data_IF_654469441538
#
_entry.id   IF_654469441538
#
_cell.length_a   1.000
_cell.length_b   1.000
_cell.length_c   1.000
_cell.angle_alpha   90.00
_cell.angle_beta   90.00
_cell.angle_gamma   90.00
#
_symmetry.space_group_name_H-M   'P 1'
#
loop_
_entity.id
_entity.type
_entity.pdbx_description
1 polymer ?
#
# COMPACT_ATOMS: atom_id res chain seq x y z
N UNK A 1 -3.91 -21.54 29.34
CA UNK A 1 -5.24 -21.86 28.40
C UNK A 1 -5.87 -20.91 29.95
N UNK A 2 -7.24 -20.44 29.42
CA UNK A 2 -8.40 -20.11 30.58
C UNK A 2 -9.30 -21.16 30.16
N UNK A 3 -9.51 -21.84 31.19
CA UNK A 3 -11.22 -22.60 31.42
C UNK A 3 -12.36 -22.08 32.14
N UNK A 4 -11.90 -20.99 32.18
CA UNK A 4 -12.96 -20.72 32.94
C UNK A 4 -13.86 -19.78 32.16
N UNK A 5 -15.08 -20.34 32.10
CA UNK A 5 -16.50 -19.93 31.30
C UNK A 5 -17.02 -18.28 31.34
N UNK A 6 -17.08 -17.38 32.72
CA UNK A 6 -17.54 -16.70 32.90
C UNK A 6 -16.16 -15.33 32.31
N UNK A 7 -15.11 -15.81 32.42
CA UNK A 7 -13.88 -15.22 32.09
C UNK A 7 -13.87 -14.94 29.91
N UNK A 8 -14.49 -16.22 29.73
CA UNK A 8 -14.46 -16.35 28.34
C UNK A 8 -15.79 -15.60 27.63
N UNK A 9 -16.77 -15.61 28.38
CA UNK A 9 -17.96 -14.68 28.49
C UNK A 9 -17.77 -12.87 28.23
N UNK A 10 -16.81 -12.70 29.15
CA UNK A 10 -16.31 -11.21 29.71
C UNK A 10 -15.51 -10.78 28.57
N UNK A 11 -14.47 -11.86 28.17
CA UNK A 11 -13.77 -11.56 26.90
C UNK A 11 -14.56 -11.31 25.16
N UNK A 12 -14.81 -11.82 25.05
CA UNK A 12 -16.19 -12.30 24.20
C UNK A 12 -16.57 -10.97 24.04
N UNK A 13 -17.61 -9.91 25.16
CA UNK A 13 -18.67 -9.09 25.50
C UNK A 13 -17.33 -7.86 25.00
N UNK A 14 -16.19 -7.68 25.65
CA UNK A 14 -15.08 -6.97 24.75
C UNK A 14 -14.64 -6.73 23.76
N UNK A 15 -14.72 -7.64 23.19
CA UNK A 15 -14.09 -8.32 21.74
C UNK A 15 -15.57 -7.41 20.64
N UNK A 16 -16.56 -7.87 21.20
CA UNK A 16 -17.94 -7.27 20.56
C UNK A 16 -18.52 -5.46 20.57
N UNK A 17 -17.47 -5.13 22.23
CA UNK A 17 -17.66 -4.22 22.00
C UNK A 17 -16.58 -2.88 21.40
N UNK A 18 -15.18 -3.43 21.43
CA UNK A 18 -14.49 -3.57 20.58
C UNK A 18 -14.55 -2.97 18.71
N UNK A 19 -15.00 -3.98 18.28
CA UNK A 19 -15.32 -3.99 16.82
C UNK A 19 -16.70 -3.22 16.95
N UNK A 20 -17.50 -3.06 18.08
CA UNK A 20 -18.46 -1.98 17.39
C UNK A 20 -18.16 -0.61 17.91
N UNK A 21 -16.89 -0.41 18.51
CA UNK A 21 -16.07 0.99 18.62
C UNK A 21 -15.26 1.50 17.22
N UNK A 22 -15.42 0.38 16.92
CA UNK A 22 -14.47 0.29 14.82
C UNK A 22 -15.55 0.78 13.92
N UNK A 23 -17.29 0.57 13.94
CA UNK A 23 -18.00 0.53 13.22
C UNK A 23 -18.21 -0.78 12.86
N UNK A 24 -17.64 -1.89 13.11
CA UNK A 24 -18.09 -3.11 12.72
C UNK A 24 -19.74 -3.85 13.59
N UNK A 25 -20.40 -4.47 13.15
CA UNK A 25 -21.51 -5.19 13.39
C UNK A 25 -20.95 -6.40 14.20
N UNK A 26 -20.42 -5.60 15.75
CA UNK A 26 -19.73 -6.80 17.10
C UNK A 26 -20.59 -7.92 17.50
N UNK A 27 -21.64 -7.24 17.35
CA UNK A 27 -23.17 -8.12 17.95
C UNK A 27 -23.49 -9.39 16.82
N UNK A 28 -23.54 -8.74 15.75
CA UNK A 28 -23.47 -10.15 14.54
C UNK A 28 -22.54 -10.75 14.32
N UNK A 29 -21.13 -10.30 14.51
CA UNK A 29 -19.87 -11.36 14.04
C UNK A 29 -19.92 -12.39 14.62
N UNK A 30 -19.78 -13.44 14.24
CA UNK A 30 -19.53 -14.68 14.83
C UNK A 30 -18.30 -15.26 15.27
N UNK A 31 -18.27 -15.21 16.82
CA UNK A 31 -17.45 -15.54 17.34
C UNK A 31 -17.09 -17.42 17.99
N UNK A 32 -15.98 -17.87 17.32
CA UNK A 32 -15.66 -19.24 17.51
C UNK A 32 -14.77 -19.39 18.66
N UNK A 33 -15.22 -19.90 19.68
CA UNK A 33 -14.24 -20.04 21.27
C UNK A 33 -13.43 -21.73 21.01
N UNK A 34 -12.43 -21.25 21.12
CA UNK A 34 -11.59 -23.23 20.86
C UNK A 34 -10.39 -23.24 21.56
N UNK A 35 -9.94 -24.04 21.23
CA UNK A 35 -7.95 -23.83 21.72
C UNK A 35 -7.50 -24.76 20.06
N UNK A 36 -6.82 -23.95 20.09
CA UNK A 36 -6.12 -24.57 18.90
C UNK A 36 -4.56 -25.27 19.13
N UNK A 37 -4.18 -25.41 20.24
CA UNK A 37 -3.07 -26.40 20.76
C UNK A 37 -3.75 -27.63 20.83
N UNK A 38 -5.25 -27.57 21.15
CA UNK A 38 -5.48 -28.92 21.50
C UNK A 38 -6.25 -29.45 20.83
N UNK A 39 -6.60 -28.69 19.43
CA UNK A 39 -6.97 -29.21 18.27
C UNK A 39 -5.70 -29.72 17.28
N UNK A 40 -4.72 -29.23 17.45
CA UNK A 40 -3.35 -29.70 16.72
C UNK A 40 -2.97 -31.07 17.71
N UNK A 41 -3.29 -31.49 18.80
CA UNK A 41 -3.09 -32.75 19.59
C UNK A 41 -3.96 -33.61 19.30
N UNK A 42 -5.33 -33.36 18.38
CA UNK A 42 -5.90 -34.24 17.98
C UNK A 42 -7.36 -34.77 18.86
N UNK A 43 -7.36 -33.06 19.97
CA UNK A 43 -8.34 -33.69 20.57
C UNK A 43 -10.04 -33.51 19.92
N UNK A 44 -10.92 -34.06 19.81
CA UNK A 44 -12.11 -34.36 18.89
C UNK A 44 -12.83 -32.41 18.71
N UNK A 45 -13.03 -32.36 20.04
CA UNK A 45 -13.74 -31.47 20.56
C UNK A 45 -13.15 -29.75 19.89
N UNK A 46 -11.68 -30.18 19.92
CA UNK A 46 -11.36 -28.91 19.53
C UNK A 46 -11.16 -28.47 17.86
N UNK A 47 -10.92 -29.92 17.43
CA UNK A 47 -10.68 -30.01 16.23
C UNK A 47 -12.33 -29.08 15.17
N UNK A 48 -13.61 -30.06 15.83
CA UNK A 48 -15.10 -29.46 15.01
C UNK A 48 -14.96 -28.27 15.35
N UNK A 49 -14.14 -27.00 16.49
CA UNK A 49 -13.78 -25.95 16.57
C UNK A 49 -12.87 -25.21 15.09
N UNK A 50 -12.32 -26.22 14.81
CA UNK A 50 -11.56 -25.11 13.58
C UNK A 50 -12.15 -25.40 12.69
N UNK A 51 -13.24 -27.12 12.52
CA UNK A 51 -14.19 -26.54 11.12
C UNK A 51 -15.39 -25.51 11.52
N UNK A 52 -15.77 -25.49 12.69
CA UNK A 52 -16.83 -24.44 12.57
C UNK A 52 -16.02 -22.98 12.33
N UNK A 53 -15.19 -22.77 13.10
CA UNK A 53 -14.11 -21.30 12.40
C UNK A 53 -14.22 -21.42 10.77
N UNK A 54 -13.61 -22.02 10.26
CA UNK A 54 -13.68 -22.83 8.76
C UNK A 54 -15.05 -22.20 8.01
N UNK A 55 -16.04 -22.93 8.44
CA UNK A 55 -17.39 -22.61 8.35
C UNK A 55 -18.26 -20.97 8.24
N UNK A 56 -17.52 -20.48 9.11
CA UNK A 56 -17.82 -19.46 9.93
C UNK A 56 -17.22 -18.15 8.82
N UNK A 57 -15.73 -18.94 8.57
CA UNK A 57 -15.10 -17.73 7.35
C UNK A 57 -16.14 -17.75 5.89
N UNK A 58 -16.00 -18.95 5.70
CA UNK A 58 -16.81 -19.29 4.17
C UNK A 58 -18.04 -18.72 4.14
N UNK A 59 -19.32 -18.40 5.32
CA UNK A 59 -20.02 -17.90 5.30
C UNK A 59 -20.15 -16.42 5.42
N UNK A 60 -19.75 -16.34 6.37
CA UNK A 60 -19.44 -14.78 7.25
C UNK A 60 -19.05 -13.68 6.00
N UNK A 61 -17.80 -14.12 5.26
CA UNK A 61 -16.90 -13.15 4.62
C UNK A 61 -17.45 -13.01 3.56
N UNK A 62 -17.57 -12.02 2.56
CA UNK A 62 -18.27 -11.59 1.64
C UNK A 62 -17.21 -11.53 0.65
N UNK A 63 -17.36 -12.74 -0.61
CA UNK A 63 -15.85 -12.39 -1.47
C UNK A 63 -15.44 -11.00 -2.06
N UNK A 64 -14.52 -10.02 -1.95
CA UNK A 64 -14.45 -9.15 -2.16
C UNK A 64 -14.55 -8.90 -3.89
N UNK A 65 -14.90 -7.48 -4.27
CA UNK A 65 -15.15 -7.16 -5.96
C UNK A 65 -13.38 -6.95 -5.80
N UNK A 66 -12.93 -7.44 -6.88
CA UNK A 66 -11.77 -6.90 -7.25
C UNK A 66 -12.27 -5.94 -8.48
N UNK A 67 -11.05 -5.01 -8.62
CA UNK A 67 -10.78 -3.95 -9.49
C UNK A 67 -9.78 -4.42 -10.64
N UNK A 68 -10.43 -5.10 -11.70
CA UNK A 68 -10.09 -5.92 -12.62
C UNK A 68 -10.04 -4.94 -13.82
N UNK A 69 -11.11 -4.02 -14.02
CA UNK A 69 -10.82 -3.08 -15.01
C UNK A 69 -10.42 -1.98 -15.26
N UNK A 70 -9.65 -1.75 -14.21
CA UNK A 70 -8.21 -0.88 -13.95
C UNK A 70 -7.06 -1.29 -14.41
N UNK A 71 -6.46 0.14 -15.18
CA UNK A 71 -4.77 -0.36 -15.60
C UNK A 71 -3.86 -1.09 -14.41
N UNK A 72 -3.13 -2.46 -14.59
CA UNK A 72 -2.82 -2.86 -13.76
C UNK A 72 -1.33 -2.34 -13.01
N UNK A 73 -1.75 -2.75 -11.53
CA UNK A 73 -0.26 -1.90 -10.39
C UNK A 73 -0.41 -3.21 -9.45
N UNK A 74 1.21 -3.54 -9.53
CA UNK A 74 1.78 -3.94 -8.30
C UNK A 74 2.62 -3.22 -7.98
N UNK A 75 2.38 -3.05 -6.42
CA UNK A 75 3.84 -2.83 -5.62
C UNK A 75 5.17 -4.21 -5.67
N UNK A 76 6.15 -3.78 -5.66
CA UNK A 76 7.27 -4.39 -5.21
C UNK A 76 7.30 -4.77 -3.93
N UNK A 77 7.33 -6.08 -3.47
CA UNK A 77 7.43 -6.01 -2.02
C UNK A 77 8.87 -6.65 -1.82
N UNK A 78 9.80 -7.64 -2.79
CA UNK A 78 10.72 -7.95 -2.51
C UNK A 78 10.99 -8.50 -4.46
N UNK A 79 12.79 -9.03 -4.14
CA UNK A 79 13.13 -9.03 -5.60
C UNK A 79 13.95 -10.17 -5.42
N UNK A 80 14.21 -11.39 -6.80
CA UNK A 80 15.13 -12.06 -6.28
C UNK A 80 15.64 -12.46 -8.22
N UNK A 81 16.44 -13.61 -8.26
CA UNK A 81 16.79 -14.15 -9.07
C UNK A 81 16.61 -15.54 -9.13
N UNK A 82 15.99 -15.84 -10.20
CA UNK A 82 15.99 -17.95 -10.54
C UNK A 82 17.44 -17.74 -11.38
N UNK A 83 18.13 -18.33 -11.26
CA UNK A 83 19.43 -18.70 -11.66
C UNK A 83 19.08 -19.19 -13.55
N UNK A 84 19.37 -19.28 -14.23
CA UNK A 84 18.61 -19.29 -16.12
C UNK A 84 17.56 -19.03 -16.21
N UNK A 85 16.56 -18.56 -15.47
CA UNK A 85 15.44 -18.30 -15.27
C UNK A 85 15.04 -16.47 -15.94
N UNK A 86 15.66 -16.05 -14.79
CA UNK A 86 15.69 -14.34 -14.97
C UNK A 86 15.58 -13.90 -13.67
N UNK A 87 15.39 -12.55 -13.26
CA UNK A 87 14.85 -11.67 -12.25
C UNK A 87 13.08 -12.02 -11.67
N UNK A 88 12.96 -12.08 -10.70
CA UNK A 88 11.62 -11.96 -10.04
C UNK A 88 11.32 -11.12 -9.40
N UNK A 89 9.97 -10.01 -9.34
CA UNK A 89 9.95 -9.31 -8.73
C UNK A 89 8.25 -9.77 -8.04
N UNK A 90 8.33 -9.87 -6.76
CA UNK A 90 6.80 -10.48 -6.13
C UNK A 90 6.12 -9.39 -5.24
N UNK A 91 4.61 -9.26 -4.88
CA UNK A 91 4.03 -8.62 -4.63
C UNK A 91 2.35 -8.61 -4.73
N UNK A 92 1.90 -8.32 -4.24
CA UNK A 92 -0.01 -8.15 -4.41
C UNK A 92 -0.43 -7.41 -5.18
N UNK A 93 -1.23 -7.53 -6.74
CA UNK A 93 -2.04 -7.11 -7.77
C UNK A 93 -2.59 -6.44 -6.68
N UNK A 94 -2.59 -4.72 -6.65
CA UNK A 94 -3.56 -3.77 -6.22
C UNK A 94 -5.19 -3.61 -7.18
N UNK A 95 -4.24 -3.30 -8.16
CA UNK A 95 -5.93 -3.55 -9.26
C UNK A 95 -5.09 -3.76 -10.91
N UNK A 96 -6.20 -3.88 -11.54
CA UNK A 96 -6.08 -4.48 -12.81
C UNK A 96 -5.86 -5.95 -12.95
N UNK A 97 -5.24 -6.11 -14.00
CA UNK A 97 -4.66 -7.50 -14.54
C UNK A 97 -3.73 -7.34 -15.66
N UNK A 98 -2.74 -8.55 -15.53
CA UNK A 98 -1.70 -9.02 -16.25
C UNK A 98 -1.54 -10.42 -16.78
N UNK A 99 -1.27 -10.46 -18.10
CA UNK A 99 -0.90 -11.27 -18.42
C UNK A 99 0.37 -12.09 -18.46
N UNK A 100 0.77 -13.38 -18.80
CA UNK A 100 2.34 -13.76 -19.59
C UNK A 100 2.51 -12.87 -21.10
N UNK A 101 3.31 -12.39 -21.15
CA UNK A 101 3.72 -11.75 -22.67
C UNK A 101 3.25 -10.39 -22.61
N UNK A 102 2.85 -9.89 -21.87
CA UNK A 102 2.38 -8.09 -21.42
C UNK A 102 3.57 -7.57 -21.10
N UNK A 103 3.57 -6.63 -21.83
CA UNK A 103 4.88 -5.06 -21.53
C UNK A 103 3.89 -4.93 -20.02
N UNK A 104 5.22 -4.38 -18.98
CA UNK A 104 4.86 -3.90 -17.73
C UNK A 104 5.94 -2.54 -17.84
N UNK A 105 5.64 -1.48 -17.31
CA UNK A 105 6.80 -0.61 -16.64
C UNK A 105 6.94 -0.54 -15.24
N UNK A 106 8.11 -0.53 -14.77
CA UNK A 106 8.65 -0.06 -13.46
C UNK A 106 8.66 1.29 -13.32
N UNK A 107 8.16 1.45 -12.28
CA UNK A 107 8.06 3.35 -11.91
C UNK A 107 8.44 3.40 -10.47
N UNK A 108 9.13 4.41 -10.12
CA UNK A 108 9.28 4.89 -8.76
C UNK A 108 10.84 4.94 -8.64
N UNK A 109 11.41 5.37 -7.73
CA UNK A 109 12.84 5.67 -6.68
C UNK A 109 13.96 6.10 -8.05
N UNK A 110 13.81 5.97 -9.28
CA UNK A 110 13.85 6.82 -10.64
C UNK A 110 12.66 7.74 -11.20
N UNK A 111 13.82 8.33 -11.66
CA UNK A 111 12.88 9.64 -12.67
C UNK A 111 12.33 8.87 -13.86
N UNK A 112 12.72 7.97 -14.82
CA UNK A 112 12.80 7.05 -15.78
C UNK A 112 12.14 5.94 -16.01
N UNK A 113 10.97 5.70 -16.05
CA UNK A 113 10.28 4.62 -16.05
C UNK A 113 11.28 3.64 -17.21
N UNK A 114 11.05 2.28 -16.82
CA UNK A 114 11.43 1.47 -17.71
C UNK A 114 10.68 -0.15 -18.27
N UNK A 115 11.02 -0.33 -19.32
CA UNK A 115 9.96 -0.98 -19.46
C UNK A 115 10.61 -2.91 -19.62
N UNK A 116 9.28 -3.47 -19.30
CA UNK A 116 9.92 -5.10 -19.48
C UNK A 116 8.87 -6.19 -19.81
N UNK A 117 8.96 -7.38 -20.40
CA UNK A 117 8.10 -7.79 -20.81
C UNK A 117 8.07 -9.52 -19.37
N UNK A 118 7.07 -9.46 -18.58
CA UNK A 118 6.16 -10.47 -18.17
C UNK A 118 6.49 -12.09 -18.81
N UNK A 119 7.10 -12.93 -18.08
CA UNK A 119 7.37 -14.01 -18.85
C UNK A 119 7.01 -15.19 -18.14
N UNK A 120 6.39 -14.93 -16.86
CA UNK A 120 6.13 -16.06 -16.43
C UNK A 120 5.45 -15.56 -15.32
N UNK A 121 4.17 -15.94 -14.45
CA UNK A 121 3.55 -15.70 -13.06
C UNK A 121 3.44 -16.77 -12.54
N UNK A 122 3.74 -16.47 -11.26
CA UNK A 122 3.96 -17.88 -10.54
C UNK A 122 2.80 -17.45 -9.09
N UNK A 123 2.13 -18.29 -8.38
CA UNK A 123 1.43 -17.66 -6.69
C UNK A 123 1.30 -19.54 -6.37
N UNK A 124 2.13 -19.39 -5.44
CA UNK A 124 1.91 -20.29 -3.90
C UNK A 124 2.45 -21.93 -5.16
N UNK A 125 3.52 -21.98 -5.64
CA UNK A 125 4.21 -22.67 -6.67
C UNK A 125 3.15 -23.41 -7.83
N UNK A 126 2.09 -22.69 -7.98
CA UNK A 126 1.46 -22.93 -9.26
C UNK A 126 1.52 -22.07 -10.69
N UNK A 127 1.77 -22.71 -11.86
CA UNK A 127 2.35 -21.46 -12.75
C UNK A 127 0.97 -20.84 -13.49
N UNK A 128 0.53 -19.65 -13.87
CA UNK A 128 -0.76 -18.74 -13.69
C UNK A 128 -0.08 -18.20 -15.04
N UNK A 129 -1.28 -17.93 -16.33
CA UNK A 129 -1.53 -17.07 -17.47
C UNK A 129 -1.70 -15.66 -16.92
N UNK A 130 -1.93 -15.91 -16.01
CA UNK A 130 -2.62 -14.35 -15.88
C UNK A 130 -2.86 -13.85 -14.56
N UNK A 131 -2.68 -13.20 -13.78
CA UNK A 131 -2.87 -12.55 -12.19
C UNK A 131 -3.88 -11.15 -12.60
N UNK A 132 -4.60 -11.15 -11.52
CA UNK A 132 -5.84 -10.61 -10.97
C UNK A 132 -5.83 -9.43 -9.76
N UNK A 133 -6.12 -7.92 -9.49
CA UNK A 133 -6.27 -7.61 -8.40
C UNK A 133 -6.37 -8.39 -7.36
N UNK A 134 -5.96 -8.42 -5.98
CA UNK A 134 -6.00 -9.39 -4.95
C UNK A 134 -5.01 -10.45 -5.08
N UNK A 135 -4.15 -10.88 -6.09
CA UNK A 135 -3.60 -12.15 -5.80
C UNK A 135 -2.12 -11.79 -5.20
N UNK A 136 -1.68 -12.37 -5.00
CA UNK A 136 0.01 -12.27 -4.43
C UNK A 136 0.62 -13.68 -5.42
N UNK A 137 1.67 -12.59 -6.33
CA UNK A 137 2.51 -13.25 -7.50
C UNK A 137 3.70 -12.91 -7.10
N UNK A 138 4.41 -13.39 -7.94
CA UNK A 138 5.95 -13.41 -8.36
C UNK A 138 5.16 -13.63 -10.12
N UNK A 139 6.34 -12.48 -10.38
CA UNK A 139 6.08 -11.98 -11.79
C UNK A 139 7.80 -12.42 -12.53
N UNK A 140 7.98 -12.76 -13.14
CA UNK A 140 9.07 -13.33 -14.04
C UNK A 140 9.45 -12.10 -15.35
N UNK A 141 10.00 -11.30 -15.14
CA UNK A 141 10.67 -10.52 -15.74
C UNK A 141 12.00 -10.64 -17.34
N UNK A 142 11.44 -10.48 -18.04
CA UNK A 142 13.32 -10.95 -18.96
C UNK A 142 13.70 -9.22 -18.93
N UNK A 143 15.26 -9.67 -19.23
CA UNK A 143 15.71 -8.60 -19.14
C UNK A 143 16.29 -7.64 -18.41
N UNK A 144 15.93 -7.79 -17.26
CA UNK A 144 16.04 -7.06 -16.23
C UNK A 144 16.97 -7.52 -15.29
N UNK A 145 18.34 -7.11 -14.82
CA UNK A 145 18.55 -7.21 -13.61
C UNK A 145 18.51 -7.50 -12.32
N UNK A 146 18.41 -7.70 -11.22
CA UNK A 146 18.15 -7.95 -9.74
C UNK A 146 18.56 -6.35 -9.37
N UNK A 147 19.48 -5.47 -9.46
CA UNK A 147 19.80 -4.29 -9.42
C UNK A 147 19.07 -2.95 -9.67
N UNK A 148 18.02 -3.63 -11.04
CA UNK A 148 17.36 -2.62 -11.54
C UNK A 148 16.13 -2.28 -11.26
N UNK A 149 15.22 -3.35 -10.56
CA UNK A 149 14.48 -3.25 -9.46
C UNK A 149 14.45 -3.31 -8.28
N UNK A 150 14.13 -2.49 -7.43
CA UNK A 150 13.76 -2.60 -5.97
C UNK A 150 12.84 -2.59 -5.35
N UNK A 151 12.43 -2.80 -3.69
CA UNK A 151 11.25 -3.01 -3.30
C UNK A 151 10.67 -1.59 -3.06
N UNK A 152 9.71 -1.06 -3.15
CA UNK A 152 8.77 0.46 -3.40
C UNK A 152 8.55 0.68 -4.95
N UNK A 153 9.23 0.10 -5.82
CA UNK A 153 8.88 0.41 -6.93
C UNK A 153 7.31 -0.18 -7.40
N UNK A 154 6.83 -0.01 -8.53
CA UNK A 154 5.89 -0.30 -9.06
C UNK A 154 5.98 -0.81 -10.03
N UNK A 155 5.33 -2.43 -10.24
CA UNK A 155 5.21 -2.36 -11.99
C UNK A 155 3.58 -2.13 -12.22
N UNK A 156 3.78 -1.34 -13.25
CA UNK A 156 2.28 -0.70 -13.61
C UNK A 156 2.47 -1.16 -15.66
N UNK A 157 0.82 -0.95 -15.91
CA UNK A 157 0.54 -0.83 -17.38
C UNK A 157 1.29 0.21 -18.27
N UNK A 158 2.42 0.12 -19.02
CA UNK A 158 2.78 0.98 -19.42
C UNK A 158 1.74 2.51 -19.44
N UNK A 159 2.32 3.46 -18.57
CA UNK A 159 2.42 4.85 -19.34
C UNK A 159 0.92 5.30 -18.00
N UNK A 160 0.32 4.18 -17.06
CA UNK A 160 -0.63 4.61 -16.55
C UNK A 160 -0.11 5.08 -14.85
N UNK A 161 0.83 5.16 -14.59
CA UNK A 161 1.22 6.09 -13.39
C UNK A 161 2.61 6.37 -13.70
N UNK A 162 2.97 7.77 -13.18
CA UNK A 162 4.14 8.34 -13.63
C UNK A 162 4.63 8.52 -11.69
N UNK A 163 6.90 8.81 -11.85
CA UNK A 163 7.06 9.19 -10.61
C UNK A 163 7.10 10.53 -10.35
N UNK A 164 6.46 10.78 -9.07
CA UNK A 164 6.27 12.87 -8.78
C UNK A 164 6.78 12.23 -7.59
N UNK A 165 7.56 13.76 -7.03
CA UNK A 165 8.36 14.54 -5.80
C UNK A 165 7.51 15.08 -5.19
N UNK A 166 6.36 16.39 -5.48
CA UNK A 166 5.52 17.07 -4.97
C UNK A 166 4.23 16.99 -5.26
N UNK A 167 3.35 16.83 -4.07
CA UNK A 167 2.14 16.86 -3.73
C UNK A 167 1.14 17.42 -2.89
N UNK A 168 -0.02 18.05 -2.60
CA UNK A 168 -0.53 18.35 -1.77
C UNK A 168 -1.58 17.12 -1.19
N UNK A 169 -1.80 16.85 0.27
CA UNK A 169 -2.21 16.17 0.71
C UNK A 169 -2.93 16.47 1.87
N UNK A 170 -4.67 16.05 2.24
CA UNK A 170 -5.06 16.12 3.29
C UNK A 170 -4.21 14.96 4.79
N UNK A 171 -3.90 15.69 5.45
CA UNK A 171 -3.13 14.51 6.76
C UNK A 171 -3.72 14.94 7.83
N UNK A 172 -4.43 14.09 8.55
CA UNK A 172 -4.39 14.10 9.96
C UNK A 172 -3.30 13.21 10.95
N UNK A 173 -3.22 14.29 11.52
CA UNK A 173 -2.16 14.38 12.66
C UNK A 173 -2.65 13.63 14.07
N UNK A 174 -1.79 12.45 14.67
CA UNK A 174 -2.37 11.67 15.81
C UNK A 174 -1.79 12.35 16.79
N UNK A 175 -3.33 11.75 17.54
CA UNK A 175 -2.61 12.27 19.01
C UNK A 175 -2.09 11.94 19.78
N UNK A 176 -1.36 12.21 21.48
CA UNK A 176 -1.17 11.54 22.22
C UNK A 176 -1.56 10.23 22.14
N UNK A 177 -2.71 10.11 22.70
CA UNK A 177 -3.74 9.13 23.58
C UNK A 177 -4.15 8.03 21.67
N UNK A 178 -3.46 8.29 20.96
CA UNK A 178 -3.38 7.70 19.39
C UNK A 178 -1.99 6.92 19.65
N UNK A 179 -1.12 7.30 20.19
CA UNK A 179 -0.04 6.97 20.03
C UNK A 179 1.27 7.66 18.98
N UNK A 180 0.63 9.02 18.62
CA UNK A 180 1.26 10.17 18.03
C UNK A 180 2.18 11.09 18.71
N UNK A 181 2.67 12.10 18.40
CA UNK A 181 3.25 13.05 18.87
C UNK A 181 2.08 14.21 19.72
N UNK A 182 3.24 14.51 20.80
CA UNK A 182 2.62 15.42 21.96
C UNK A 182 3.28 16.57 21.65
N UNK A 183 3.41 16.86 20.83
CA UNK A 183 4.04 18.50 20.40
C UNK A 183 4.07 19.11 19.03
N UNK A 184 3.80 19.88 18.76
CA UNK A 184 3.56 20.59 17.04
C UNK A 184 4.91 20.43 16.42
N UNK A 185 4.08 20.28 15.01
CA UNK A 185 5.20 20.77 14.11
C UNK A 185 5.46 21.76 13.23
N UNK A 186 6.27 22.32 12.76
CA UNK A 186 6.31 23.90 12.09
C UNK A 186 6.90 23.52 10.04
N UNK A 187 6.40 24.35 9.29
CA UNK A 187 7.12 24.42 8.03
C UNK A 187 9.25 23.94 7.80
N UNK A 188 9.37 22.94 7.19
CA UNK A 188 10.03 22.70 6.77
C UNK A 188 10.27 20.92 7.78
N UNK A 189 9.74 20.37 8.49
CA UNK A 189 9.30 19.18 8.88
C UNK A 189 10.10 18.36 8.24
N UNK A 190 10.64 17.39 8.32
CA UNK A 190 11.17 16.03 7.82
C UNK A 190 11.01 14.82 8.05
N UNK A 191 9.40 13.88 8.05
CA UNK A 191 9.43 12.73 8.50
C UNK A 191 9.66 11.73 7.10
N UNK A 192 9.54 10.97 7.65
CA UNK A 192 9.34 9.54 6.27
C UNK A 192 8.07 9.48 6.08
N UNK A 193 7.59 9.51 4.99
CA UNK A 193 6.35 8.72 4.47
C UNK A 193 6.36 7.61 3.65
N UNK A 194 5.15 6.96 4.03
CA UNK A 194 4.93 5.24 3.90
C UNK A 194 4.06 5.36 2.93
N UNK A 195 4.19 4.88 1.52
CA UNK A 195 3.77 4.73 0.76
C UNK A 195 3.65 3.34 0.03
N UNK A 196 2.68 2.70 0.21
CA UNK A 196 2.70 1.19 -0.25
C UNK A 196 3.65 0.09 0.41
N UNK A 197 4.74 -0.38 -0.68
CA UNK A 197 6.35 -0.66 0.07
C UNK A 197 7.55 -0.08 0.26
N UNK A 198 7.40 1.35 0.26
CA UNK A 198 8.45 2.28 0.19
C UNK A 198 8.42 3.22 1.27
N UNK A 199 9.14 3.41 1.91
CA UNK A 199 9.66 4.56 2.95
C UNK A 199 10.63 5.73 2.25
N UNK A 200 9.94 6.81 2.37
CA UNK A 200 10.82 8.48 1.76
C UNK A 200 11.14 9.34 2.62
N UNK A 201 12.06 9.88 2.94
CA UNK A 201 11.96 11.55 3.78
C UNK A 201 11.24 12.24 2.73
N UNK A 202 10.57 13.02 3.55
CA UNK A 202 10.01 14.41 3.06
C UNK A 202 10.30 15.78 3.28
N UNK A 203 9.88 17.09 3.46
CA UNK A 203 9.91 17.93 3.48
C UNK A 203 7.90 18.37 3.49
N UNK A 204 7.95 18.81 4.62
CA UNK A 204 6.46 19.44 4.98
C UNK A 204 6.08 20.93 5.20
N UNK A 205 5.90 21.41 3.85
CA UNK A 205 5.71 22.63 3.98
C UNK A 205 4.03 23.43 4.43
N UNK A 206 3.52 23.87 5.35
CA UNK A 206 2.64 24.12 5.51
C UNK A 206 1.66 25.18 5.12
N UNK A 207 0.38 25.27 5.06
CA UNK A 207 -0.15 26.45 4.19
C UNK A 207 -0.02 27.72 4.49
N UNK A 208 -0.03 28.92 3.71
CA UNK A 208 0.19 30.24 4.59
C UNK A 208 -0.53 30.91 5.25
N UNK A 209 -0.32 31.28 6.18
CA UNK A 209 -1.30 31.46 7.27
C UNK A 209 -1.41 30.93 8.40
N UNK A 210 -0.86 29.83 8.25
CA UNK A 210 -1.05 28.36 9.52
C UNK A 210 0.75 28.15 9.65
N UNK A 211 1.00 28.62 11.26
CA UNK A 211 2.28 28.77 11.75
C UNK A 211 3.00 27.46 12.15
N UNK A 212 1.89 26.69 12.55
CA UNK A 212 2.17 25.60 13.16
C UNK A 212 1.01 24.65 12.59
N UNK A 213 1.35 23.33 12.82
CA UNK A 213 0.42 21.87 13.18
C UNK A 213 0.43 21.19 14.40
N UNK A 214 -0.41 21.42 15.42
CA UNK A 214 -0.91 20.68 16.49
C UNK A 214 -1.38 18.65 16.14
N UNK A 215 -0.95 18.20 17.41
CA UNK A 215 -0.92 16.79 17.28
C UNK A 215 -3.04 16.84 17.28
N UNK A 216 -3.88 16.50 16.29
CA UNK A 216 -5.51 16.33 16.54
C UNK A 216 -5.78 17.36 15.45
N UNK A 217 -5.13 18.10 14.46
CA UNK A 217 -5.13 18.73 13.41
C UNK A 217 -5.31 17.49 12.32
N UNK A 218 -6.10 18.45 11.29
CA UNK A 218 -6.59 18.11 9.99
C UNK A 218 -6.23 18.95 8.98
N UNK A 219 -5.19 19.06 8.20
CA UNK A 219 -4.35 20.04 7.62
C UNK A 219 -4.08 19.66 6.39
N UNK A 220 -4.31 20.58 5.04
CA UNK A 220 -3.76 20.47 3.73
C UNK A 220 -2.73 21.01 3.69
N UNK A 221 -1.44 20.07 3.24
CA UNK A 221 0.25 20.19 3.53
C UNK A 221 0.40 19.83 2.11
N UNK A 222 1.51 20.82 1.64
CA UNK A 222 2.65 20.52 0.51
C UNK A 222 3.92 20.12 1.31
N UNK A 223 3.55 18.72 0.38
CA UNK A 223 4.78 17.99 0.38
C UNK A 223 5.79 17.76 -0.66
N UNK A 224 7.10 17.76 -0.54
CA UNK A 224 8.54 17.41 -1.58
C UNK A 224 9.44 16.28 -0.93
N UNK A 225 9.46 15.13 -1.82
CA UNK A 225 9.80 14.09 -1.50
C UNK A 225 10.96 14.08 -1.99
N UNK A 226 11.97 13.82 -1.16
CA UNK A 226 13.55 13.70 -1.71
C UNK A 226 13.87 12.47 -2.79
N UNK A 227 12.89 11.39 -2.92
CA UNK A 227 13.42 10.49 -4.18
C UNK A 227 11.56 10.21 -5.23
N UNK A 228 11.56 10.44 -6.07
CA UNK A 228 10.65 10.35 -7.19
C UNK A 228 10.13 8.89 -6.34
N UNK A 229 8.14 8.74 -6.13
CA UNK A 229 8.04 7.62 -6.06
C UNK A 229 6.53 7.78 -6.93
N UNK A 230 6.17 6.51 -7.43
CA UNK A 230 4.86 6.33 -8.02
C UNK A 230 3.18 6.91 -6.75
N UNK A 231 3.01 7.89 -7.31
CA UNK A 231 1.98 8.16 -6.58
C UNK A 231 0.62 8.63 -7.82
N UNK A 232 0.01 8.61 -7.13
CA UNK A 232 -1.58 9.80 -7.62
C UNK A 232 -2.97 10.20 -7.15
N UNK A 233 -3.51 10.88 -7.12
CA UNK A 233 -4.66 11.09 -6.51
C UNK A 233 -5.41 10.22 -5.35
N UNK A 234 -6.07 10.08 -4.55
CA UNK A 234 -6.58 9.56 -3.90
C UNK A 234 -5.47 8.12 -3.20
N UNK A 235 -4.22 8.27 -3.46
CA UNK A 235 -3.28 7.41 -2.42
C UNK A 235 -3.30 7.33 -1.30
N UNK A 236 -3.15 6.71 -0.29
CA UNK A 236 -3.40 6.97 1.33
C UNK A 236 -1.86 6.63 1.81
N UNK A 237 -1.14 7.25 2.99
CA UNK A 237 -0.02 7.17 3.10
C UNK A 237 0.27 7.27 4.85
N UNK A 238 0.86 6.60 5.55
CA UNK A 238 1.24 7.38 6.35
C UNK A 238 2.91 8.00 6.86
N UNK A 239 2.44 8.61 7.65
CA UNK A 239 3.59 9.61 8.23
C UNK A 239 4.48 8.86 9.60
N UNK A 240 5.66 8.94 9.49
CA UNK A 240 6.34 8.14 10.79
C UNK A 240 7.39 9.00 11.00
N UNK A 241 7.81 9.02 12.53
CA UNK A 241 9.07 9.50 13.13
C UNK A 241 9.73 8.59 14.67
N UNK A 242 10.67 8.28 14.22
CA UNK A 242 11.37 7.32 15.36
C UNK A 242 10.51 6.08 15.34
N UNK A 243 10.41 5.17 14.25
CA UNK A 243 9.28 4.36 14.49
C UNK A 243 7.92 3.94 14.78
N UNK A 244 7.66 5.76 14.97
CA UNK A 244 6.36 5.97 15.49
C UNK A 244 5.21 6.52 14.26
N UNK A 245 4.06 5.57 14.20
CA UNK A 245 3.19 6.30 13.37
C UNK A 245 2.47 7.69 13.94
N UNK A 246 2.85 8.98 13.11
CA UNK A 246 2.30 10.32 14.26
C UNK A 246 1.39 11.11 12.95
N UNK A 247 1.33 10.72 12.02
CA UNK A 247 0.24 11.08 10.78
C UNK A 247 -0.97 10.02 9.99
N UNK A 248 -1.33 10.08 9.02
CA UNK A 248 -1.99 9.19 8.02
C UNK A 248 -2.58 10.85 7.00
N UNK A 249 -2.43 10.62 5.88
CA UNK A 249 -3.05 11.37 5.00
C UNK A 249 -3.36 10.54 3.59
N UNK A 250 -4.18 11.28 2.75
CA UNK A 250 -4.35 10.92 1.31
C UNK A 250 -4.24 11.91 0.32
N UNK A 251 -3.75 11.91 -0.50
CA UNK A 251 -2.96 12.74 -1.80
C UNK A 251 -4.72 13.02 -2.29
N UNK A 252 -4.19 14.58 -2.49
CA UNK A 252 -5.00 15.59 -3.21
C UNK A 252 -5.16 15.50 -4.57
N UNK A 253 -3.90 15.88 -4.48
CA UNK A 253 -3.27 17.21 -5.52
C UNK A 253 -1.67 16.72 -6.32
N UNK A 254 -1.91 16.68 -7.24
CA UNK A 254 -0.21 16.49 -8.00
C UNK A 254 0.22 17.56 -8.41
N UNK A 255 2.05 18.16 -7.26
CA UNK A 255 2.13 19.63 -7.54
C UNK A 255 3.09 19.03 -9.02
N UNK A 256 3.51 19.75 -9.73
CA UNK A 256 4.84 20.19 -10.48
C UNK A 256 4.97 19.02 -11.84
N UNK A 257 4.17 19.18 -12.88
CA UNK A 257 5.02 19.26 -14.27
C UNK A 257 5.16 20.74 -14.41
N UNK A 258 6.55 20.87 -14.17
CA UNK A 258 7.51 22.10 -14.60
C UNK A 258 7.48 21.66 -16.29
N UNK A 259 6.39 22.16 -17.18
CA UNK A 259 6.35 22.61 -18.46
C UNK A 259 7.52 23.31 -18.56
N UNK A 260 9.11 22.28 -19.13
CA UNK A 260 10.16 23.75 -19.19
C UNK A 260 9.94 24.23 -20.45
N UNK A 261 8.84 25.09 -20.83
CA UNK A 261 8.87 26.10 -22.08
C UNK A 261 10.31 26.27 -22.34
N UNK A 262 10.82 25.43 -23.33
CA UNK A 262 12.52 25.92 -23.66
C UNK A 262 11.67 26.57 -25.29
N UNK A 263 11.81 27.72 -24.93
CA UNK A 263 11.46 28.70 -26.04
C UNK A 263 13.10 28.87 -26.94
N UNK A 264 13.16 27.86 -27.82
CA UNK A 264 14.26 28.27 -28.60
C UNK A 264 13.52 29.30 -29.93
N UNK A 265 14.15 30.34 -29.65
CA UNK A 265 14.37 31.19 -30.50
C UNK A 265 14.89 30.77 -31.67
N UNK A 266 14.11 30.16 -32.75
CA UNK A 266 14.46 29.96 -33.92
C UNK A 266 13.77 31.25 -34.73
N UNK A 267 14.31 31.76 -35.74
CA UNK A 267 13.76 33.13 -36.76
C UNK A 267 12.28 32.79 -37.00
N UNK A 268 12.07 31.76 -37.29
CA UNK A 268 10.57 30.88 -37.87
C UNK A 268 9.69 30.74 -36.60
N UNK A 269 8.45 31.76 -36.20
CA UNK A 269 7.64 31.20 -34.74
C UNK A 269 6.64 30.25 -35.14
N UNK A 270 7.77 29.08 -34.84
CA UNK A 270 6.61 27.87 -34.66
C UNK A 270 7.03 27.17 -32.92
N UNK A 271 5.90 27.09 -32.80
CA UNK A 271 5.61 26.68 -31.52
C UNK A 271 5.29 25.22 -31.17
N UNK A 272 6.48 24.38 -30.66
CA UNK A 272 6.38 22.96 -31.04
C UNK A 272 6.17 22.58 -28.93
N UNK A 273 4.73 22.49 -28.89
CA UNK A 273 4.38 21.72 -27.28
C UNK A 273 4.46 20.31 -27.47
N UNK A 274 5.95 20.18 -26.69
CA UNK A 274 5.85 18.29 -26.07
C UNK A 274 5.50 18.38 -24.75
#
# INVERSE_FOLDING_TARGET
MVDDEELIELVEMEVRELLSSYEFPGDEVPIVVGSALKALEGDAQYVAKIDDLMDAVDSYIPTPVRDTDKPFLMPVEDVFTITGRGTVATGRVERGQVNVGDTIEVVGLKEKAEQYVVTGLEMFRKVLDSAVAGDNVGALLRGVDRKDIERGQVLAKPGSIKPHTKFKAEVYVLTKEEGGRHTPFFSNYRPQFYFRTTDVTGVVNLPEGVEMCMPGDNVTMHIELITPIAIEEGLRFAIREGGHTVGAGVVTEIEGYFIIFVVNRTPIGVLFLY
#
